data_IF_201614303595
#
_entry.id   IF_201614303595
#
_cell.length_a   1.000
_cell.length_b   1.000
_cell.length_c   1.000
_cell.angle_alpha   90.00
_cell.angle_beta   90.00
_cell.angle_gamma   90.00
#
_symmetry.space_group_name_H-M   'P 1'
#
loop_
_entity.id
_entity.type
_entity.pdbx_description
1 polymer ?
#
# COMPACT_ATOMS: atom_id res chain seq x y z
N UNK A 1 -22.05 7.29 -2.50
CA UNK A 1 -21.45 5.77 -2.62
C UNK A 1 -20.38 6.70 -2.18
N UNK A 2 -19.41 5.08 -1.51
CA UNK A 2 -18.38 5.59 -0.54
C UNK A 2 -16.88 5.63 -1.31
N UNK A 3 -15.92 5.87 -0.79
CA UNK A 3 -14.68 5.67 -1.91
C UNK A 3 -14.60 4.52 -1.72
N UNK A 4 -14.19 3.29 -0.82
CA UNK A 4 -14.29 2.19 -0.95
C UNK A 4 -14.75 1.25 -1.67
N UNK A 5 -16.15 1.70 -2.41
CA UNK A 5 -16.86 1.15 -2.78
C UNK A 5 -16.82 1.30 -3.98
N UNK A 6 -16.55 2.94 -4.25
CA UNK A 6 -16.18 3.17 -5.93
C UNK A 6 -14.95 2.49 -6.51
N UNK A 7 -14.82 1.91 -7.63
CA UNK A 7 -14.33 1.15 -8.93
C UNK A 7 -13.12 1.61 -9.08
N UNK A 8 -13.15 3.11 -9.09
CA UNK A 8 -11.55 4.17 -9.46
C UNK A 8 -10.52 3.12 -8.05
N UNK A 9 -10.70 3.72 -6.83
CA UNK A 9 -9.99 3.11 -5.77
C UNK A 9 -10.13 1.54 -5.69
N UNK A 10 -10.89 0.53 -5.90
CA UNK A 10 -10.62 -1.18 -5.99
C UNK A 10 -10.08 -1.48 -7.46
N UNK A 11 -10.08 -1.26 -8.20
CA UNK A 11 -9.38 -1.08 -9.59
C UNK A 11 -7.74 -0.72 -9.01
N UNK A 12 -7.62 0.44 -8.68
CA UNK A 12 -6.35 0.48 -7.86
C UNK A 12 -5.30 -0.13 -7.08
N UNK A 13 -6.44 -0.64 -6.09
CA UNK A 13 -5.97 -1.52 -4.92
C UNK A 13 -5.97 -2.90 -5.62
N UNK A 14 -6.19 -2.99 -6.49
CA UNK A 14 -6.19 -4.84 -7.28
C UNK A 14 -5.53 -4.92 -8.07
N UNK A 15 -4.74 -3.16 -8.84
CA UNK A 15 -3.80 -3.47 -9.53
C UNK A 15 -2.58 -3.88 -8.95
N UNK A 16 -2.44 -3.04 -7.68
CA UNK A 16 -1.17 -3.70 -6.95
C UNK A 16 -1.29 -4.25 -6.58
N UNK A 17 -2.49 -5.30 -5.91
CA UNK A 17 -2.64 -7.23 -5.44
C UNK A 17 -1.70 -7.77 -6.51
N UNK A 18 -2.68 -7.68 -8.06
CA UNK A 18 -1.71 -8.56 -9.02
C UNK A 18 -0.41 -7.87 -9.50
N UNK A 19 0.00 -6.69 -8.91
CA UNK A 19 1.50 -6.53 -9.08
C UNK A 19 2.36 -7.15 -8.13
N UNK A 20 2.08 -7.07 -6.99
CA UNK A 20 2.90 -8.19 -6.06
C UNK A 20 2.83 -9.86 -6.10
N UNK A 21 1.29 -10.28 -6.50
CA UNK A 21 1.48 -11.56 -6.54
C UNK A 21 2.62 -11.86 -8.30
N UNK A 22 2.53 -10.67 -8.85
CA UNK A 22 3.72 -10.96 -10.05
C UNK A 22 4.58 -11.09 -10.00
N UNK A 23 5.17 -10.32 -8.88
CA UNK A 23 6.78 -9.99 -8.51
C UNK A 23 6.84 -11.50 -7.24
N UNK A 24 5.56 -11.82 -7.07
CA UNK A 24 6.08 -13.01 -5.76
C UNK A 24 6.45 -14.31 -6.65
N UNK A 25 5.62 -14.47 -7.98
CA UNK A 25 6.25 -15.48 -8.69
C UNK A 25 7.13 -15.41 -9.20
N UNK A 26 7.74 -14.26 -9.19
CA UNK A 26 8.97 -14.15 -10.16
C UNK A 26 10.13 -14.31 -9.29
N UNK A 27 10.31 -13.89 -8.44
CA UNK A 27 10.88 -14.01 -6.87
C UNK A 27 11.22 -15.76 -6.59
N UNK A 28 9.85 -15.91 -6.62
CA UNK A 28 10.11 -17.34 -6.09
C UNK A 28 10.74 -18.45 -7.40
N UNK A 29 10.24 -17.97 -8.85
CA UNK A 29 10.60 -18.67 -9.51
C UNK A 29 12.08 -18.40 -10.34
N UNK A 30 12.96 -17.63 -10.20
CA UNK A 30 13.78 -16.87 -9.37
C UNK A 30 14.86 -17.77 -8.45
N UNK A 31 14.07 -18.10 -7.40
CA UNK A 31 14.80 -18.65 -6.06
C UNK A 31 14.72 -20.30 -6.22
N UNK A 32 13.97 -21.01 -7.46
CA UNK A 32 13.91 -22.04 -7.44
C UNK A 32 12.82 -23.13 -6.97
N UNK A 33 11.89 -21.63 -6.12
CA UNK A 33 10.79 -22.52 -5.34
C UNK A 33 9.13 -22.38 -6.16
N UNK A 34 8.49 -23.02 -5.56
CA UNK A 34 7.13 -23.05 -6.24
C UNK A 34 6.23 -21.91 -5.38
N UNK A 35 5.68 -21.51 -5.96
CA UNK A 35 4.56 -20.47 -4.97
C UNK A 35 3.44 -21.51 -4.50
N UNK A 36 2.80 -21.05 -3.40
CA UNK A 36 1.81 -22.10 -2.63
C UNK A 36 2.69 -23.09 -1.82
N UNK A 37 3.29 -23.29 -1.76
CA UNK A 37 3.96 -24.27 -1.08
C UNK A 37 4.71 -24.08 0.51
N UNK A 38 4.97 -24.98 1.14
CA UNK A 38 5.53 -24.90 2.17
C UNK A 38 6.86 -24.09 2.75
N UNK A 39 7.71 -24.58 1.20
CA UNK A 39 8.98 -23.80 0.62
C UNK A 39 9.31 -22.96 0.51
N UNK A 40 8.17 -22.08 -0.26
CA UNK A 40 7.67 -20.36 -0.31
C UNK A 40 6.79 -19.71 0.15
N UNK A 41 6.46 -20.11 1.70
CA UNK A 41 6.44 -19.99 3.08
C UNK A 41 7.41 -19.19 3.69
N UNK A 42 8.37 -20.58 3.59
CA UNK A 42 9.82 -20.46 4.59
C UNK A 42 10.39 -19.33 3.94
N UNK A 43 10.87 -19.10 2.17
CA UNK A 43 10.78 -18.18 1.55
C UNK A 43 10.88 -17.09 2.13
N UNK A 44 9.43 -16.17 2.37
CA UNK A 44 8.27 -15.72 2.86
C UNK A 44 9.22 -15.23 3.99
N UNK A 45 9.55 -16.02 5.16
CA UNK A 45 9.87 -15.62 5.99
C UNK A 45 11.44 -15.35 5.91
N UNK A 46 12.17 -15.88 5.32
CA UNK A 46 13.50 -14.89 5.05
C UNK A 46 13.51 -13.57 4.69
N UNK A 47 12.78 -13.62 3.42
CA UNK A 47 12.29 -11.84 3.14
C UNK A 47 12.25 -11.10 4.05
N UNK A 48 11.67 -11.43 5.26
CA UNK A 48 11.55 -10.15 6.43
C UNK A 48 11.89 -10.57 7.56
N UNK A 49 13.43 -11.43 7.46
CA UNK A 49 14.27 -11.14 8.14
C UNK A 49 15.68 -10.12 7.91
N UNK A 50 15.48 -9.64 6.45
CA UNK A 50 16.39 -8.17 6.13
C UNK A 50 14.96 -7.73 5.02
N UNK A 51 14.00 -6.63 5.24
CA UNK A 51 13.60 -6.37 4.00
C UNK A 51 13.91 -5.43 3.03
N UNK A 52 15.42 -4.96 3.72
CA UNK A 52 16.13 -4.05 3.21
C UNK A 52 17.07 -4.56 1.86
N UNK A 53 17.01 -5.83 1.71
CA UNK A 53 17.41 -6.81 0.61
C UNK A 53 16.44 -6.95 -0.73
N UNK A 54 15.17 -6.69 -0.58
CA UNK A 54 14.57 -6.76 -1.69
C UNK A 54 13.36 -5.62 -1.94
N UNK A 55 13.42 -5.89 -3.46
CA UNK A 55 12.09 -4.78 -3.68
C UNK A 55 10.68 -4.90 -2.90
N UNK A 56 10.07 -3.82 -2.76
CA UNK A 56 8.90 -4.16 -2.03
C UNK A 56 8.11 -4.87 -2.28
N UNK A 57 7.55 -5.08 -3.63
CA UNK A 57 6.62 -6.05 -4.15
C UNK A 57 6.68 -7.05 -3.48
N UNK A 58 7.83 -7.76 -3.52
CA UNK A 58 8.46 -8.88 -3.08
C UNK A 58 7.86 -9.25 -1.38
N UNK A 59 8.64 -7.75 -0.55
CA UNK A 59 8.27 -7.58 0.49
C UNK A 59 6.73 -7.66 0.98
N UNK A 60 6.02 -6.79 0.50
CA UNK A 60 4.59 -6.98 0.66
C UNK A 60 3.91 -7.78 0.39
N UNK A 61 4.18 -9.08 -0.93
CA UNK A 61 3.83 -9.83 -1.30
C UNK A 61 4.04 -11.44 -0.52
N UNK A 62 5.19 -10.90 0.61
CA UNK A 62 5.80 -12.00 1.72
C UNK A 62 5.05 -11.71 3.09
N UNK A 63 4.72 -10.70 2.88
CA UNK A 63 3.95 -10.37 3.95
C UNK A 63 2.83 -10.99 3.62
N UNK A 64 2.05 -10.71 3.17
CA UNK A 64 0.24 -11.63 2.61
C UNK A 64 0.19 -12.98 2.55
N UNK A 65 1.74 -13.58 2.28
CA UNK A 65 1.39 -14.70 2.53
C UNK A 65 1.88 -15.54 4.22
N UNK A 66 1.88 -14.98 4.89
CA UNK A 66 2.32 -15.10 6.50
C UNK A 66 1.11 -14.85 7.24
N UNK A 67 1.08 -15.56 8.47
CA UNK A 67 -0.58 -15.86 9.16
C UNK A 67 0.59 -14.61 10.76
N UNK A 68 -0.27 -13.91 11.11
CA UNK A 68 0.22 -13.25 12.42
C UNK A 68 -0.06 -13.97 13.29
N UNK A 69 0.74 -14.19 13.81
CA UNK A 69 0.49 -15.37 15.24
C UNK A 69 -0.50 -14.54 16.38
N UNK A 70 -0.33 -13.76 16.82
CA UNK A 70 -0.98 -12.97 17.64
C UNK A 70 -2.78 -12.95 17.00
N UNK A 71 -2.85 -12.15 16.14
CA UNK A 71 -4.43 -12.21 15.37
C UNK A 71 -4.50 -12.78 14.36
N UNK A 72 -4.07 -13.83 13.84
CA UNK A 72 -4.48 -14.49 12.98
C UNK A 72 -4.36 -14.59 11.53
N UNK A 73 -4.85 -12.58 11.82
CA UNK A 73 -4.59 -11.67 10.09
C UNK A 73 -3.73 -12.39 9.34
N UNK A 74 -3.28 -11.56 8.07
CA UNK A 74 -2.52 -11.91 7.24
C UNK A 74 -1.24 -10.95 7.95
N UNK A 75 -0.10 -11.37 8.08
CA UNK A 75 0.74 -10.22 8.66
C UNK A 75 1.05 -9.02 8.02
N UNK A 76 1.22 -7.98 9.30
CA UNK A 76 0.74 -6.43 8.90
C UNK A 76 -0.66 -5.85 8.38
N UNK A 77 -1.54 -6.87 8.30
CA UNK A 77 -2.89 -6.53 8.15
C UNK A 77 -3.88 -6.40 9.27
N UNK A 78 -3.22 -6.48 10.45
CA UNK A 78 -4.40 -6.74 11.39
C UNK A 78 -4.82 -5.39 12.61
N UNK A 79 -5.95 -5.51 13.55
CA UNK A 79 -6.26 -3.90 14.20
C UNK A 79 -4.54 -3.32 14.69
N UNK A 80 -4.58 -1.98 14.55
CA UNK A 80 -3.87 -1.33 15.22
C UNK A 80 -3.90 -1.82 16.51
N UNK A 81 -2.63 -1.92 17.33
CA UNK A 81 -2.41 -2.45 18.91
C UNK A 81 -1.94 -4.01 18.78
N UNK A 82 -1.99 -4.85 17.56
CA UNK A 82 -1.27 -6.04 17.05
C UNK A 82 0.30 -6.45 17.53
N UNK A 83 0.39 -6.55 18.53
CA UNK A 83 2.32 -6.12 18.29
C UNK A 83 2.92 -6.68 17.46
N UNK A 84 2.87 -8.14 16.58
CA UNK A 84 3.32 -8.68 15.51
C UNK A 84 3.25 -7.86 14.57
N UNK A 85 1.38 -7.26 13.93
CA UNK A 85 1.15 -6.81 12.76
C UNK A 85 2.05 -5.47 13.01
N UNK A 86 2.20 -4.42 14.15
CA UNK A 86 2.20 -3.28 14.32
C UNK A 86 3.84 -3.32 13.62
N UNK A 87 4.47 -4.51 14.49
CA UNK A 87 6.16 -4.58 13.72
C UNK A 87 6.30 -5.07 12.37
N UNK A 88 5.79 -5.72 11.99
CA UNK A 88 5.90 -6.08 10.55
C UNK A 88 4.95 -4.87 9.37
N UNK A 89 4.43 -4.07 9.79
CA UNK A 89 3.97 -2.89 9.25
C UNK A 89 5.09 -1.65 9.46
N UNK A 90 5.53 -1.84 10.30
CA UNK A 90 6.83 -1.08 10.82
C UNK A 90 8.30 -1.43 9.76
N UNK A 91 8.04 -2.58 9.49
CA UNK A 91 9.60 -2.68 9.10
C UNK A 91 9.39 -2.89 7.32
N UNK A 92 8.31 -3.39 7.06
CA UNK A 92 8.04 -3.31 5.42
C UNK A 92 8.83 -1.88 4.97
N UNK A 93 8.92 -0.81 5.62
CA UNK A 93 9.77 0.48 5.23
C UNK A 93 10.90 0.42 4.95
N UNK A 94 11.55 -0.51 5.40
CA UNK A 94 12.91 -0.47 4.78
C UNK A 94 13.00 -1.04 3.71
N UNK A 95 11.79 -1.84 3.17
CA UNK A 95 12.20 -2.61 1.50
C UNK A 95 12.73 -1.50 0.39
N UNK A 96 13.13 -1.83 -0.63
CA UNK A 96 13.78 -1.24 -1.62
C UNK A 96 12.59 -1.08 -2.60
N UNK A 97 13.25 0.72 -2.90
CA UNK A 97 12.25 1.21 -4.06
C UNK A 97 13.05 1.52 -5.21
N UNK A 98 12.75 0.94 -6.26
CA UNK A 98 13.25 1.17 -7.68
C UNK A 98 11.92 1.78 -8.21
N UNK A 99 12.46 2.99 -8.89
CA UNK A 99 11.39 3.61 -9.61
C UNK A 99 11.14 3.32 -11.18
N UNK A 100 9.60 2.87 -11.23
CA UNK A 100 9.43 1.99 -12.64
C UNK A 100 10.35 2.96 -13.60
N UNK A 101 10.53 2.88 -15.17
CA UNK A 101 10.47 3.95 -16.24
C UNK A 101 10.14 4.96 -16.44
N UNK A 102 9.91 5.96 -17.26
CA UNK A 102 9.83 7.19 -17.09
C UNK A 102 8.20 7.76 -16.08
N UNK A 103 8.67 7.66 -14.86
CA UNK A 103 7.86 8.69 -14.12
C UNK A 103 8.88 9.23 -13.46
N UNK A 104 8.93 9.92 -12.43
CA UNK A 104 9.11 10.58 -11.39
C UNK A 104 10.21 9.88 -10.52
N UNK A 105 11.05 10.50 -9.99
CA UNK A 105 12.17 9.82 -8.78
C UNK A 105 11.12 9.77 -7.68
N UNK A 106 10.50 9.10 -6.73
CA UNK A 106 10.12 8.18 -5.62
C UNK A 106 8.43 7.85 -5.92
N UNK A 107 8.16 8.09 -7.00
CA UNK A 107 6.73 7.52 -7.75
C UNK A 107 6.35 5.90 -6.98
N UNK A 108 7.51 5.32 -6.62
CA UNK A 108 7.10 3.81 -6.02
C UNK A 108 7.01 3.59 -4.88
N UNK A 109 8.23 4.75 -4.13
CA UNK A 109 7.27 4.95 -2.77
C UNK A 109 6.23 5.55 -2.50
N UNK A 110 5.50 6.54 -3.38
CA UNK A 110 4.51 6.96 -2.57
C UNK A 110 3.38 6.08 -3.11
N UNK A 111 3.29 5.40 -4.05
CA UNK A 111 2.64 3.92 -4.50
C UNK A 111 2.60 2.88 -3.31
N UNK A 112 3.66 2.82 -2.91
CA UNK A 112 3.67 1.14 -1.79
C UNK A 112 3.37 2.18 -0.33
N UNK A 113 3.82 3.58 -0.32
CA UNK A 113 3.08 3.88 1.16
C UNK A 113 1.27 3.97 1.10
N UNK A 114 1.09 4.13 -0.28
CA UNK A 114 -0.36 4.81 -0.49
C UNK A 114 -1.23 3.28 -0.51
N UNK A 115 -0.39 2.37 -1.43
CA UNK A 115 -0.77 0.98 -1.11
C UNK A 115 -1.53 0.68 0.08
N UNK A 116 -0.40 0.21 0.82
CA UNK A 116 -0.15 -0.17 2.12
C UNK A 116 -1.33 0.57 3.20
N UNK A 117 -1.65 2.08 3.04
CA UNK A 117 -2.76 2.93 3.70
C UNK A 117 -4.02 2.13 3.28
N UNK A 118 -4.08 1.98 2.05
CA UNK A 118 -5.45 1.33 1.16
C UNK A 118 -5.96 -0.02 1.50
N UNK A 119 -5.00 -0.66 1.55
CA UNK A 119 -5.36 -2.03 2.07
C UNK A 119 -5.54 -2.67 3.00
N UNK A 120 -5.10 -1.84 4.23
CA UNK A 120 -5.08 -1.77 5.39
C UNK A 120 -5.65 -0.38 6.02
N UNK A 121 -7.22 -0.11 5.47
CA UNK A 121 -7.93 1.12 5.83
C UNK A 121 -8.51 1.66 6.97
N UNK A 122 -8.71 0.00 7.80
CA UNK A 122 -9.21 0.04 9.21
C UNK A 122 -8.12 0.63 10.09
N UNK A 123 -6.71 0.42 9.73
CA UNK A 123 -5.91 0.92 11.13
C UNK A 123 -5.74 2.16 10.74
N UNK A 124 -6.37 3.12 10.08
CA UNK A 124 -6.35 4.89 9.50
C UNK A 124 -7.48 5.36 9.65
N UNK A 125 -7.41 6.52 10.58
CA UNK A 125 -8.58 7.23 10.12
C UNK A 125 -9.10 7.94 9.15
N UNK A 126 -9.78 8.13 8.64
CA UNK A 126 -10.91 8.85 7.42
C UNK A 126 -9.66 9.90 6.73
N UNK A 127 -9.32 11.10 7.73
CA UNK A 127 -8.19 11.84 7.98
C UNK A 127 -7.11 11.37 7.17
N UNK A 128 -6.25 10.63 7.86
CA UNK A 128 -4.87 10.07 7.87
C UNK A 128 -4.76 9.29 6.04
N UNK A 129 -5.94 8.59 5.86
CA UNK A 129 -5.99 7.84 4.69
C UNK A 129 -6.51 8.54 3.19
N UNK A 130 -6.98 9.60 3.44
CA UNK A 130 -7.76 10.63 2.43
C UNK A 130 -6.88 10.63 1.09
N UNK A 131 -5.59 11.15 1.69
CA UNK A 131 -4.57 11.45 0.11
C UNK A 131 -4.04 10.51 -0.54
N UNK A 132 -3.64 9.36 0.52
CA UNK A 132 -2.84 8.65 -0.42
C UNK A 132 -4.29 7.32 -0.94
N UNK A 133 -5.51 7.35 -0.52
CA UNK A 133 -6.76 7.13 -1.66
C UNK A 133 -7.16 7.15 -2.31
N UNK A 134 -7.20 9.13 -2.48
CA UNK A 134 -7.33 9.44 -4.12
C UNK A 134 -6.22 9.60 -4.79
N UNK A 135 -4.80 9.64 -4.52
CA UNK A 135 -3.49 10.02 -4.97
C UNK A 135 -3.25 8.06 -5.50
N UNK A 136 -3.98 7.34 -5.23
CA UNK A 136 -3.32 6.13 -5.70
C UNK A 136 -3.42 5.80 -7.18
N UNK A 137 -4.77 5.59 -7.89
CA UNK A 137 -4.97 5.48 -9.31
C UNK A 137 -4.12 6.29 -9.88
N UNK A 138 -3.97 7.94 -9.70
CA UNK A 138 -2.82 8.19 -10.18
C UNK A 138 -1.44 8.16 -10.30
N UNK A 139 -1.11 7.72 -9.00
CA UNK A 139 0.33 7.13 -8.62
C UNK A 139 0.40 6.07 -9.77
N UNK A 140 -0.12 5.02 -9.84
CA UNK A 140 -0.17 4.02 -10.84
C UNK A 140 0.02 4.10 -11.93
N UNK A 141 -0.88 5.31 -12.86
CA UNK A 141 -0.60 5.94 -14.05
C UNK A 141 0.72 6.76 -14.35
N UNK A 142 1.56 6.75 -13.19
CA UNK A 142 2.49 7.55 -13.47
C UNK A 142 2.91 9.17 -12.54
N UNK A 143 1.27 9.33 -12.47
CA UNK A 143 1.58 10.82 -12.12
C UNK A 143 2.47 11.22 -10.41
N UNK A 144 2.71 11.85 -10.07
CA UNK A 144 3.42 12.42 -8.85
C UNK A 144 3.03 14.21 -8.15
N UNK A 145 2.34 14.13 -7.38
CA UNK A 145 1.81 15.34 -6.87
C UNK A 145 3.46 16.11 -6.27
N UNK A 146 3.61 17.53 -6.80
CA UNK A 146 4.41 18.21 -5.93
C UNK A 146 4.18 18.25 -4.78
N UNK A 147 5.33 18.85 -4.23
CA UNK A 147 5.23 18.85 -2.56
C UNK A 147 4.19 19.85 -2.46
N UNK A 148 4.70 21.22 -2.95
CA UNK A 148 3.13 22.22 -2.72
C UNK A 148 2.20 21.61 -3.23
N UNK A 149 1.88 20.84 -3.68
CA UNK A 149 0.30 20.24 -4.58
C UNK A 149 -0.17 19.17 -3.05
N UNK A 150 1.17 18.40 -2.74
CA UNK A 150 0.64 17.55 -1.66
C UNK A 150 0.08 18.10 -0.20
N UNK A 151 0.92 19.34 -0.21
CA UNK A 151 0.69 20.27 0.96
C UNK A 151 -1.01 20.93 1.03
N UNK A 152 -1.25 21.46 0.20
CA UNK A 152 -2.34 22.08 -0.45
C UNK A 152 -3.37 20.72 -0.24
N UNK A 153 -3.42 19.64 -0.69
CA UNK A 153 -4.21 18.63 -0.60
C UNK A 153 -4.22 18.40 0.93
N UNK A 154 -3.61 18.43 1.50
CA UNK A 154 -3.65 18.18 3.13
C UNK A 154 -4.25 19.24 3.91
N UNK A 155 -4.51 20.47 3.55
CA UNK A 155 -4.47 21.92 3.81
C UNK A 155 -6.35 21.37 3.73
N UNK A 156 -6.63 21.33 2.56
CA UNK A 156 -8.03 20.99 2.07
C UNK A 156 -8.64 20.00 3.16
N UNK A 157 -7.83 18.64 2.52
CA UNK A 157 -8.59 17.36 3.16
C UNK A 157 -8.45 17.75 5.05
N UNK A 158 -7.62 18.96 6.14
CA UNK A 158 -7.90 19.15 6.91
C UNK A 158 -8.93 20.09 7.28
N UNK A 159 -10.12 20.47 6.74
CA UNK A 159 -11.20 21.45 6.61
C UNK A 159 -12.58 20.65 6.45
N UNK A 160 -12.55 19.56 6.35
CA UNK A 160 -13.19 18.35 5.73
C UNK A 160 -14.04 17.68 6.88
N UNK A 161 -14.71 16.76 7.70
CA UNK A 161 -15.27 16.44 8.23
C UNK A 161 -15.12 15.31 7.55
N UNK A 162 -15.05 13.79 8.90
CA UNK A 162 -14.44 12.30 8.31
C UNK A 162 -15.45 12.08 7.21
N UNK A 163 -17.11 12.04 7.35
CA UNK A 163 -17.96 11.57 6.61
C UNK A 163 -17.81 12.23 5.11
N UNK A 164 -17.71 13.44 5.24
CA UNK A 164 -17.41 14.07 3.71
C UNK A 164 -16.34 13.62 2.86
N UNK A 165 -14.62 13.39 4.04
CA UNK A 165 -13.72 12.44 3.43
C UNK A 165 -14.25 11.24 2.76
N UNK A 166 -14.86 10.51 3.35
CA UNK A 166 -15.35 9.05 2.61
C UNK A 166 -16.01 9.49 1.50
N UNK A 167 -16.66 10.60 0.69
CA UNK A 167 -17.62 10.65 -0.14
C UNK A 167 -16.40 11.83 -1.57
N UNK A 168 -15.45 11.76 -1.07
CA UNK A 168 -14.34 12.15 -2.09
C UNK A 168 -13.96 10.90 -3.13
N UNK A 169 -13.87 10.94 -4.30
CA UNK A 169 -13.42 9.84 -5.62
C UNK A 169 -11.86 10.85 -5.96
N UNK A 170 -12.01 11.80 -6.29
CA UNK A 170 -10.84 12.16 -7.02
C UNK A 170 -10.24 13.54 -6.36
N UNK A 171 -8.76 13.82 -6.65
CA UNK A 171 -8.45 15.30 -5.78
C UNK A 171 -9.36 16.39 -6.31
N UNK A 172 -10.09 16.18 -7.50
CA UNK A 172 -10.55 17.36 -7.83
C UNK A 172 -11.73 17.91 -7.07
N UNK A 173 -12.38 16.54 -6.59
CA UNK A 173 -13.73 17.06 -5.30
C UNK A 173 -12.85 17.85 -3.97
N UNK A 174 -12.11 17.83 -3.93
CA UNK A 174 -11.44 19.10 -2.92
C UNK A 174 -11.52 20.06 -3.23
N UNK A 175 -11.64 20.37 -4.24
CA UNK A 175 -11.86 22.03 -4.92
C UNK A 175 -13.10 22.30 -4.98
N UNK A 176 -13.89 21.47 -4.76
CA UNK A 176 -15.37 21.73 -4.76
C UNK A 176 -16.37 21.83 -3.30
N UNK A 177 -15.77 21.52 -2.40
CA UNK A 177 -16.11 20.88 -1.19
C UNK A 177 -15.50 22.07 -0.18
N UNK A 178 -14.50 23.28 -0.57
CA UNK A 178 -14.09 24.29 -0.13
C UNK A 178 -14.87 25.50 -0.30
#
# INVERSE_FOLDING_TARGET
MLRSEHSRLRSAIRQVEDSLDVAWDSFCADSGVRPETPEARQLAEVVLQDPSEFDWRVVDAAMDRLICPDCGAALGSGDTGCVSCDKANGFRFGARETDRPAVPPGNEHAIRVSSAVARTRHRYSPRARTGYELLLPDLLDGALPTTAEAQRMKHLINQLTDDKLELLITPADLNRNT
#
